data_IF_076142614443
#
_entry.id   IF_076142614443
#
_cell.length_a   1.000
_cell.length_b   1.000
_cell.length_c   1.000
_cell.angle_alpha   90.00
_cell.angle_beta   90.00
_cell.angle_gamma   90.00
#
_symmetry.space_group_name_H-M   'P 1'
#
loop_
_entity.id
_entity.type
_entity.pdbx_description
1 polymer ?
#
# COMPACT_ATOMS: atom_id res chain seq x y z
N UNK A 1 34.23 12.37 11.34
CA UNK A 1 35.07 11.90 12.59
C UNK A 1 36.23 10.38 12.20
N UNK A 2 35.35 9.15 11.81
CA UNK A 2 36.10 7.82 11.32
C UNK A 2 36.76 7.61 10.48
N UNK A 3 37.19 9.12 9.26
CA UNK A 3 38.35 9.07 8.31
C UNK A 3 39.48 9.48 9.24
N UNK A 4 39.49 10.40 10.41
CA UNK A 4 40.81 11.03 10.88
C UNK A 4 41.63 10.00 11.83
N UNK A 5 40.74 9.09 12.25
CA UNK A 5 41.60 7.59 13.21
C UNK A 5 42.01 6.55 12.00
N UNK A 6 41.25 6.69 11.10
CA UNK A 6 41.97 5.95 9.42
C UNK A 6 43.94 6.45 9.59
N UNK A 7 43.63 8.38 9.48
CA UNK A 7 45.05 8.47 8.99
C UNK A 7 45.93 8.56 9.38
N UNK A 8 46.12 8.06 10.87
CA UNK A 8 47.33 8.01 11.51
C UNK A 8 48.22 6.72 10.93
N UNK A 9 49.32 7.11 10.09
CA UNK A 9 50.56 6.29 9.28
C UNK A 9 51.01 6.65 10.99
N UNK A 10 51.38 5.83 11.73
CA UNK A 10 52.19 5.32 12.79
C UNK A 10 53.43 6.07 11.47
N UNK A 11 54.19 7.32 12.13
CA UNK A 11 54.90 7.50 11.54
C UNK A 11 56.69 7.43 11.92
N UNK A 12 55.91 6.16 12.80
CA UNK A 12 57.74 5.54 13.86
C UNK A 12 57.29 3.78 12.87
N UNK A 13 58.22 2.99 12.22
CA UNK A 13 58.47 2.35 11.40
C UNK A 13 58.78 2.52 10.04
N UNK A 14 59.43 0.81 9.95
CA UNK A 14 60.22 0.50 9.01
C UNK A 14 59.88 1.29 7.41
N UNK A 15 60.08 1.16 6.12
CA UNK A 15 59.60 1.24 5.16
C UNK A 15 58.64 0.10 4.88
N UNK A 16 59.07 -0.92 4.89
CA UNK A 16 58.24 -2.43 5.02
C UNK A 16 57.11 -2.21 5.70
N UNK A 17 57.00 -1.65 6.89
CA UNK A 17 56.08 -1.72 7.71
C UNK A 17 54.91 -1.22 7.39
N UNK A 18 55.44 -0.16 7.17
CA UNK A 18 54.37 1.30 7.04
C UNK A 18 53.87 0.69 5.45
N UNK A 19 54.77 -0.06 4.27
CA UNK A 19 53.52 -0.39 3.12
C UNK A 19 52.65 -1.27 3.22
N UNK A 20 53.08 -2.12 4.17
CA UNK A 20 52.28 -3.15 4.73
C UNK A 20 50.82 -2.69 5.82
N UNK A 21 51.13 -1.64 6.40
CA UNK A 21 50.14 -1.56 6.88
C UNK A 21 49.21 -0.67 5.74
N UNK A 22 49.70 0.05 4.81
CA UNK A 22 48.85 1.33 4.08
C UNK A 22 48.58 0.03 2.99
N UNK A 23 48.46 -0.92 2.36
CA UNK A 23 48.61 -2.27 1.84
C UNK A 23 46.86 -3.05 2.58
N UNK A 24 47.26 -3.14 3.21
CA UNK A 24 46.43 -3.40 4.53
C UNK A 24 45.16 -2.45 4.65
N UNK A 25 45.34 -1.23 4.66
CA UNK A 25 44.10 -0.44 4.69
C UNK A 25 43.57 -0.11 4.06
N UNK A 26 44.19 -0.16 2.23
CA UNK A 26 43.81 0.22 1.20
C UNK A 26 42.69 -0.89 1.21
N UNK A 27 42.94 -2.25 1.42
CA UNK A 27 42.15 -3.48 1.22
C UNK A 27 41.13 -3.34 1.75
N UNK A 28 41.05 -2.64 3.24
CA UNK A 28 40.14 -2.33 4.23
C UNK A 28 39.16 -1.42 3.11
N UNK A 29 39.50 0.11 3.29
CA UNK A 29 39.00 0.55 2.18
C UNK A 29 38.58 0.24 0.82
N UNK A 30 38.81 -0.47 0.10
CA UNK A 30 38.44 -1.43 -1.25
C UNK A 30 37.01 -2.44 -0.66
N UNK A 31 36.88 -2.51 0.11
CA UNK A 31 36.38 -3.67 1.08
C UNK A 31 34.63 -3.04 1.46
N UNK A 32 35.22 -2.24 2.01
CA UNK A 32 34.03 -0.96 2.25
C UNK A 32 33.53 -0.67 1.25
N UNK A 33 34.12 -0.27 0.04
CA UNK A 33 33.41 0.52 -1.22
C UNK A 33 32.16 -0.57 -1.55
N UNK A 34 33.21 -1.69 -2.00
CA UNK A 34 32.13 -3.10 -2.27
C UNK A 34 31.01 -3.58 -1.36
N UNK A 35 30.99 -3.02 -0.22
CA UNK A 35 29.95 -3.68 0.64
C UNK A 35 29.24 -2.16 0.56
N UNK A 36 29.30 -0.88 0.25
CA UNK A 36 28.18 -0.13 -0.03
C UNK A 36 27.70 -0.39 -0.87
N UNK A 37 28.35 -0.23 -2.27
CA UNK A 37 27.67 -0.07 -3.17
C UNK A 37 27.31 -1.75 -3.79
N UNK A 38 27.10 -2.81 -2.63
CA UNK A 38 26.50 -4.03 -2.77
C UNK A 38 24.87 -3.68 -2.59
N UNK A 39 24.68 -2.92 -0.97
CA UNK A 39 23.75 -2.41 0.07
C UNK A 39 23.12 -1.42 -1.06
N UNK A 40 23.67 -0.65 -1.82
CA UNK A 40 23.11 0.74 -2.74
C UNK A 40 22.52 -0.32 -3.27
N UNK A 41 22.63 -1.23 -4.12
CA UNK A 41 21.96 -2.30 -5.38
C UNK A 41 20.92 -2.81 -4.93
N UNK A 42 21.27 -3.69 -3.76
CA UNK A 42 19.96 -4.03 -3.09
C UNK A 42 18.71 -3.35 -2.52
N UNK A 43 19.24 -2.20 -1.73
CA UNK A 43 18.47 -1.27 -1.38
C UNK A 43 17.24 -0.42 -2.50
N UNK A 44 18.35 -0.26 -3.55
CA UNK A 44 17.12 0.47 -5.18
C UNK A 44 16.38 -0.89 -5.96
N UNK A 45 17.04 -2.55 -5.15
CA UNK A 45 16.05 -3.72 -5.92
C UNK A 45 14.90 -3.68 -5.12
N UNK A 46 14.99 -3.25 -3.84
CA UNK A 46 13.27 -3.33 -3.25
C UNK A 46 12.99 -2.21 -3.53
N UNK A 47 13.61 -1.26 -3.52
CA UNK A 47 12.64 0.13 -3.89
C UNK A 47 12.07 0.08 -5.61
N UNK A 48 12.60 -0.32 -5.98
CA UNK A 48 11.92 -0.54 -7.45
C UNK A 48 10.87 -1.94 -7.32
N UNK A 49 10.70 -2.45 -6.37
CA UNK A 49 9.38 -3.31 -6.21
C UNK A 49 8.39 -2.51 -5.70
N UNK A 50 8.74 -2.18 -4.54
CA UNK A 50 8.00 -1.41 -3.94
C UNK A 50 7.23 -0.28 -4.25
N UNK A 51 7.97 0.63 -5.32
CA UNK A 51 7.64 1.68 -6.25
C UNK A 51 6.60 1.04 -7.55
N UNK A 52 6.65 -0.11 -7.98
CA UNK A 52 5.65 -0.86 -9.10
C UNK A 52 4.43 -1.36 -8.39
N UNK A 53 4.60 -1.67 -7.28
CA UNK A 53 3.19 -1.98 -5.99
C UNK A 53 2.16 -0.55 -6.17
N UNK A 54 2.81 0.64 -5.32
CA UNK A 54 2.35 1.52 -5.52
C UNK A 54 2.73 2.54 -6.18
N UNK A 55 3.12 1.87 -7.38
CA UNK A 55 3.31 3.48 -8.85
C UNK A 55 3.50 4.52 -8.38
N UNK A 56 4.79 4.38 -7.74
CA UNK A 56 5.30 5.78 -7.46
C UNK A 56 6.50 5.78 -8.16
N UNK A 57 7.42 7.32 -8.08
CA UNK A 57 8.83 7.63 -8.90
C UNK A 57 9.82 6.91 -7.79
N UNK A 58 10.90 6.13 -8.38
CA UNK A 58 11.96 5.79 -7.05
C UNK A 58 12.91 6.82 -6.79
N UNK A 59 13.43 6.55 -6.02
CA UNK A 59 14.82 7.72 -5.16
C UNK A 59 15.53 7.95 -5.97
N UNK A 60 16.22 8.75 -6.52
CA UNK A 60 17.45 9.07 -7.32
C UNK A 60 18.27 9.15 -6.52
N UNK A 61 19.42 8.64 -5.93
CA UNK A 61 21.14 8.51 -6.15
C UNK A 61 22.13 8.20 -7.62
N UNK A 62 22.75 9.04 -7.23
CA UNK A 62 24.04 8.34 -8.16
C UNK A 62 24.17 7.03 -8.37
N UNK A 63 24.20 5.99 -9.12
CA UNK A 63 24.18 4.94 -9.24
C UNK A 63 26.30 4.90 -9.29
N UNK A 64 26.12 5.65 -9.34
CA UNK A 64 27.99 5.13 -9.98
C UNK A 64 28.88 5.87 -9.09
N UNK A 65 28.19 6.80 -7.47
CA UNK A 65 28.78 7.51 -6.79
C UNK A 65 29.16 6.24 -5.68
N UNK A 66 30.18 6.19 -4.46
CA UNK A 66 30.15 5.68 -3.63
C UNK A 66 29.23 6.49 -2.49
N UNK A 67 28.17 6.06 -1.96
CA UNK A 67 27.20 6.31 -0.95
C UNK A 67 28.18 6.66 0.38
N UNK A 68 28.15 7.96 1.56
CA UNK A 68 28.14 8.13 2.44
C UNK A 68 27.19 7.21 3.41
N UNK A 69 27.81 7.37 4.57
CA UNK A 69 26.95 6.27 5.60
C UNK A 69 25.48 6.91 5.61
N UNK A 70 25.69 8.31 5.64
CA UNK A 70 24.31 9.16 6.04
C UNK A 70 23.21 9.37 4.82
N UNK A 71 24.12 8.99 3.60
CA UNK A 71 23.11 8.42 1.92
C UNK A 71 22.21 7.57 2.31
N UNK A 72 23.42 6.24 2.64
CA UNK A 72 22.57 4.90 3.02
C UNK A 72 21.61 4.67 3.95
N UNK A 73 21.59 5.39 5.42
CA UNK A 73 20.56 5.59 6.34
C UNK A 73 19.49 6.59 5.80
N UNK A 74 19.75 7.41 5.18
CA UNK A 74 18.46 8.20 4.59
C UNK A 74 17.67 7.07 3.76
N UNK A 75 18.35 6.70 2.75
CA UNK A 75 17.63 5.74 1.97
C UNK A 75 16.83 4.48 2.34
N UNK A 76 17.97 3.74 3.56
CA UNK A 76 17.06 3.17 4.86
C UNK A 76 15.46 3.53 5.60
N UNK A 77 15.38 4.55 5.71
CA UNK A 77 14.14 5.19 6.11
C UNK A 77 13.50 5.69 4.98
N UNK A 78 13.78 5.66 3.88
CA UNK A 78 12.94 6.06 2.61
C UNK A 78 12.15 4.62 2.75
N UNK A 79 13.22 4.06 2.46
CA UNK A 79 12.37 2.27 2.04
C UNK A 79 11.31 1.97 3.16
N UNK A 80 11.58 2.07 4.77
CA UNK A 80 11.13 2.46 5.66
C UNK A 80 9.20 2.98 5.63
N UNK A 81 9.43 3.99 5.30
CA UNK A 81 8.58 4.80 4.87
C UNK A 81 7.94 4.62 3.75
N UNK A 82 8.10 3.53 2.37
CA UNK A 82 7.33 3.26 1.43
C UNK A 82 7.12 1.75 1.82
N UNK A 83 7.73 1.20 2.78
CA UNK A 83 6.73 0.06 3.05
C UNK A 83 5.63 0.08 4.44
N UNK A 84 6.04 1.01 4.68
CA UNK A 84 4.59 1.41 5.95
C UNK A 84 3.55 2.08 5.13
N UNK A 85 4.05 2.65 4.18
CA UNK A 85 2.97 3.20 3.22
C UNK A 85 1.96 2.06 2.63
N UNK A 86 2.95 1.05 1.79
CA UNK A 86 2.21 -0.16 0.87
C UNK A 86 1.51 -1.14 2.18
N UNK A 87 1.99 -1.07 3.19
CA UNK A 87 0.82 -1.77 4.35
C UNK A 87 -0.27 -1.10 5.01
N UNK A 88 -0.38 0.26 4.75
CA UNK A 88 -1.42 1.05 5.06
C UNK A 88 -2.62 0.94 3.93
N UNK A 89 -1.87 1.40 2.83
CA UNK A 89 -2.84 1.66 1.21
C UNK A 89 -3.53 -0.34 1.24
N UNK A 90 -2.57 -1.19 1.67
CA UNK A 90 -2.78 -2.57 1.62
C UNK A 90 -4.23 -3.07 2.52
N UNK A 91 -3.96 -2.49 3.71
CA UNK A 91 -5.05 -2.27 5.10
C UNK A 91 -6.22 -1.53 4.01
N UNK A 92 -6.49 -0.68 4.02
CA UNK A 92 -7.28 0.21 3.29
C UNK A 92 -7.76 -0.36 1.92
N UNK A 93 -7.52 -0.80 1.16
CA UNK A 93 -7.62 -2.15 0.08
C UNK A 93 -8.44 -2.88 0.81
N UNK A 94 -8.12 -3.85 1.40
CA UNK A 94 -8.73 -5.01 1.84
C UNK A 94 -10.21 -4.75 2.43
N UNK A 95 -10.20 -3.77 3.46
CA UNK A 95 -11.05 -3.31 4.30
C UNK A 95 -12.13 -2.83 3.10
N UNK A 96 -12.14 -1.86 1.47
CA UNK A 96 -12.73 -1.59 1.57
C UNK A 96 -13.29 -2.34 0.34
N UNK A 97 -12.50 -3.25 -0.44
CA UNK A 97 -12.64 -4.87 -0.79
C UNK A 97 -14.13 -5.44 -0.42
N UNK A 98 -13.46 -5.79 0.97
CA UNK A 98 -14.61 -6.59 1.95
C UNK A 98 -16.00 -5.90 1.67
N UNK A 99 -16.31 -4.25 1.96
CA UNK A 99 -17.74 -3.94 1.93
C UNK A 99 -17.84 -3.78 0.37
N UNK A 100 -17.36 -3.49 -0.15
CA UNK A 100 -17.62 -3.31 -1.79
C UNK A 100 -18.06 -4.81 -2.37
N UNK A 101 -17.74 -5.83 -1.92
CA UNK A 101 -17.96 -7.52 -2.17
C UNK A 101 -19.54 -7.34 -1.48
N UNK A 102 -19.74 -6.95 -0.17
CA UNK A 102 -20.60 -7.56 0.55
C UNK A 102 -22.09 -6.46 0.18
N UNK A 103 -21.89 -5.27 0.04
CA UNK A 103 -22.29 -4.58 -1.24
C UNK A 103 -23.37 -4.53 -2.21
N UNK A 104 -22.27 -5.19 -3.17
CA UNK A 104 -22.92 -6.27 -4.10
C UNK A 104 -23.39 -7.33 -4.02
N UNK A 105 -23.37 -8.08 -3.07
CA UNK A 105 -23.96 -9.21 -2.72
C UNK A 105 -25.86 -8.46 -2.03
N UNK A 106 -25.61 -7.51 -1.25
CA UNK A 106 -26.77 -7.26 -0.58
C UNK A 106 -27.47 -6.74 -1.62
N UNK A 107 -26.99 -5.59 -2.79
CA UNK A 107 -27.80 -5.30 -4.12
C UNK A 107 -27.83 -6.22 -5.31
N UNK A 108 -27.54 -7.53 -5.00
CA UNK A 108 -27.43 -8.34 -6.11
C UNK A 108 -26.82 -7.84 -7.42
N UNK A 109 -25.80 -6.94 -7.50
CA UNK A 109 -25.23 -6.32 -8.20
C UNK A 109 -23.72 -7.25 -9.03
N UNK A 110 -23.93 -7.67 -10.19
CA UNK A 110 -22.82 -8.54 -10.77
C UNK A 110 -21.65 -7.55 -11.13
N UNK A 111 -20.46 -7.92 -10.81
CA UNK A 111 -19.02 -7.46 -11.54
C UNK A 111 -19.05 -6.81 -12.63
N UNK A 112 -19.56 -5.53 -12.90
CA UNK A 112 -19.51 -5.26 -14.81
C UNK A 112 -18.68 -4.46 -15.24
N UNK A 113 -17.83 -3.87 -14.72
CA UNK A 113 -16.45 -2.85 -14.73
C UNK A 113 -15.16 -3.49 -14.77
N UNK A 114 -13.70 -3.34 -14.98
CA UNK A 114 -12.82 -4.16 -15.26
C UNK A 114 -12.08 -4.31 -13.32
N UNK A 115 -12.84 -2.75 -12.77
CA UNK A 115 -12.16 -2.75 -11.81
C UNK A 115 -13.29 -3.25 -10.55
N UNK A 116 -14.66 -3.67 -10.67
CA UNK A 116 -15.21 -4.29 -10.15
C UNK A 116 -14.82 -6.06 -10.19
N UNK A 117 -14.41 -6.46 -11.44
CA UNK A 117 -14.06 -7.66 -11.56
C UNK A 117 -12.33 -8.09 -10.69
N UNK A 118 -11.80 -7.16 -10.86
CA UNK A 118 -10.42 -6.86 -10.41
C UNK A 118 -10.72 -6.93 -9.13
N UNK A 119 -11.51 -6.60 -8.30
CA UNK A 119 -11.61 -6.58 -6.82
C UNK A 119 -12.62 -7.39 -6.59
N UNK A 120 -13.54 -8.47 -7.35
CA UNK A 120 -13.96 -10.09 -6.79
C UNK A 120 -13.02 -10.74 -6.95
N UNK A 121 -12.32 -10.83 -8.24
CA UNK A 121 -11.39 -11.79 -8.94
C UNK A 121 -10.25 -12.04 -8.48
N UNK A 122 -9.49 -10.90 -8.47
CA UNK A 122 -8.15 -11.22 -8.09
C UNK A 122 -7.28 -11.03 -6.76
N UNK A 123 -6.25 -11.79 -7.05
CA UNK A 123 -5.34 -12.20 -5.73
C UNK A 123 -5.22 -10.51 -4.74
N UNK A 124 -5.36 -10.39 -3.65
CA UNK A 124 -4.83 -9.79 -2.48
C UNK A 124 -3.73 -8.83 -3.01
N UNK A 125 -3.12 -9.62 -3.20
CA UNK A 125 -1.47 -8.99 -3.35
C UNK A 125 -0.72 -8.77 -4.75
N UNK A 126 -1.78 -9.26 -5.73
CA UNK A 126 -1.66 -8.67 -7.26
C UNK A 126 -2.09 -7.06 -7.52
N UNK A 127 -3.13 -6.35 -6.73
CA UNK A 127 -3.63 -5.38 -7.32
C UNK A 127 -2.83 -4.14 -6.76
N UNK A 128 -2.82 -3.23 -7.87
CA UNK A 128 -1.61 -2.02 -8.17
C UNK A 128 -2.38 -1.24 -7.06
N UNK A 129 -1.68 -1.24 -6.18
CA UNK A 129 -2.09 0.03 -4.84
C UNK A 129 -1.33 1.27 -5.23
N UNK A 130 -1.98 1.78 -6.48
CA UNK A 130 -1.58 2.78 -6.94
C UNK A 130 -2.75 4.30 -6.08
N UNK A 131 -2.46 5.29 -5.90
CA UNK A 131 -3.43 6.78 -5.76
C UNK A 131 -4.68 6.19 -6.36
N UNK A 132 -4.84 6.30 -7.78
CA UNK A 132 -5.71 6.18 -8.75
C UNK A 132 -6.82 5.75 -8.55
N UNK A 133 -6.62 3.87 -8.15
CA UNK A 133 -6.79 2.43 -8.26
C UNK A 133 -7.70 2.67 -6.72
N UNK A 134 -7.24 3.44 -5.87
CA UNK A 134 -7.87 3.38 -4.21
C UNK A 134 -8.43 4.76 -4.50
N UNK A 135 -8.49 5.74 -5.26
CA UNK A 135 -9.42 6.82 -5.38
C UNK A 135 -10.78 6.21 -5.86
N UNK A 136 -10.37 5.20 -6.85
CA UNK A 136 -11.21 4.79 -7.72
C UNK A 136 -12.13 3.45 -7.12
N UNK A 137 -11.41 2.91 -6.02
CA UNK A 137 -11.87 1.98 -5.02
C UNK A 137 -13.50 2.67 -4.20
N UNK A 138 -13.06 4.24 -3.63
CA UNK A 138 -13.78 5.06 -2.57
C UNK A 138 -15.14 5.33 -3.74
N UNK A 139 -14.43 5.58 -4.70
CA UNK A 139 -15.59 6.35 -5.83
C UNK A 139 -17.09 5.11 -6.02
N UNK A 140 -16.46 4.33 -6.09
CA UNK A 140 -17.26 2.55 -6.23
C UNK A 140 -17.87 2.37 -4.85
N UNK A 141 -17.66 2.80 -3.98
CA UNK A 141 -18.10 2.60 -2.66
C UNK A 141 -19.21 3.24 -2.56
N UNK A 142 -19.15 4.52 -2.14
CA UNK A 142 -19.92 5.60 -2.15
C UNK A 142 -20.67 5.59 -3.28
N UNK A 143 -20.92 4.92 -4.50
CA UNK A 143 -21.87 4.96 -5.43
C UNK A 143 -22.39 3.93 -4.70
N UNK A 144 -22.16 1.99 -4.84
CA UNK A 144 -22.69 1.27 -4.11
C UNK A 144 -23.35 1.54 -2.92
N UNK A 145 -22.90 2.51 -1.48
CA UNK A 145 -23.62 3.13 -0.66
C UNK A 145 -24.36 4.00 -1.28
N UNK A 146 -24.71 4.61 -2.01
CA UNK A 146 -25.67 5.77 -2.21
C UNK A 146 -26.95 4.21 -3.41
N UNK A 147 -26.37 3.85 -3.96
CA UNK A 147 -27.50 3.25 -4.67
C UNK A 147 -28.31 2.18 -3.21
N UNK A 148 -27.86 1.79 -2.25
CA UNK A 148 -28.32 0.98 -1.23
C UNK A 148 -29.23 1.94 -0.51
N UNK A 149 -28.78 3.02 -0.48
CA UNK A 149 -29.70 4.45 0.44
C UNK A 149 -31.20 4.48 -0.64
N UNK A 150 -30.80 4.74 -1.87
CA UNK A 150 -31.58 5.26 -2.92
C UNK A 150 -33.11 3.75 -2.71
N UNK A 151 -32.83 2.50 -2.72
CA UNK A 151 -33.58 1.04 -2.82
C UNK A 151 -33.86 1.60 -1.42
N UNK A 152 -33.28 1.41 -0.34
CA UNK A 152 -33.90 1.83 1.08
C UNK A 152 -35.12 3.08 1.60
N UNK A 153 -34.81 3.69 0.69
CA UNK A 153 -35.58 4.99 0.40
C UNK A 153 -36.60 4.75 -0.22
N UNK A 154 -36.73 4.53 -1.54
CA UNK A 154 -37.37 3.62 -2.12
C UNK A 154 -39.05 2.86 -1.52
N UNK A 155 -37.95 1.29 -0.89
CA UNK A 155 -38.69 0.71 -0.34
C UNK A 155 -39.52 1.21 0.88
N UNK A 156 -38.61 1.95 1.75
CA UNK A 156 -39.73 2.67 2.87
C UNK A 156 -40.73 3.60 2.71
N UNK A 157 -40.92 4.29 1.03
CA UNK A 157 -42.23 4.67 0.97
C UNK A 157 -43.24 3.76 0.13
N UNK A 158 -42.44 2.95 -0.36
CA UNK A 158 -43.51 1.92 -0.81
C UNK A 158 -44.18 1.52 0.49
N UNK A 159 -43.39 1.04 1.99
CA UNK A 159 -43.78 0.46 2.67
C UNK A 159 -44.77 1.62 3.43
N UNK A 160 -44.40 2.83 3.55
CA UNK A 160 -45.39 3.93 4.20
C UNK A 160 -46.61 3.90 2.98
N UNK A 161 -46.77 3.56 2.12
CA UNK A 161 -48.01 3.66 1.23
C UNK A 161 -48.84 2.13 1.69
N UNK A 162 -48.05 1.43 1.74
CA UNK A 162 -49.01 -0.01 1.65
C UNK A 162 -49.82 0.10 3.15
N UNK A 163 -49.08 0.73 4.02
CA UNK A 163 -49.61 0.84 5.60
C UNK A 163 -50.84 2.13 5.55
N UNK A 164 -50.56 3.25 4.67
CA UNK A 164 -51.73 4.18 4.24
C UNK A 164 -53.31 2.88 3.79
N UNK A 165 -52.86 2.31 2.91
CA UNK A 165 -53.98 1.51 2.25
C UNK A 165 -54.61 0.54 2.99
N UNK A 166 -54.10 -0.24 3.89
CA UNK A 166 -54.06 -0.89 4.81
C UNK A 166 -54.96 -0.14 5.84
N UNK A 167 -54.59 1.12 6.31
CA UNK A 167 -55.65 1.81 7.33
C UNK A 167 -56.79 2.34 6.43
N UNK A 168 -56.77 2.70 5.09
CA UNK A 168 -57.96 2.85 4.30
C UNK A 168 -59.18 1.43 4.26
N UNK A 169 -58.56 0.44 3.73
CA UNK A 169 -59.02 -1.29 4.03
C UNK A 169 -59.67 -1.63 4.98
N UNK A 170 -59.35 -0.98 6.28
CA UNK A 170 -59.18 -1.80 7.71
C UNK A 170 -59.16 -3.07 7.48
N UNK A 171 -57.58 -3.42 7.11
CA UNK A 171 -56.80 -4.63 7.12
C UNK A 171 -56.90 -5.28 8.82
N UNK A 172 -57.39 -6.17 8.84
CA UNK A 172 -56.95 -6.67 10.18
C UNK A 172 -55.42 -7.08 10.72
N UNK A 173 -55.32 -7.44 12.08
CA UNK A 173 -53.31 -6.94 12.06
C UNK A 173 -53.09 -8.68 12.21
N UNK A 174 -53.92 -9.44 11.96
CA UNK A 174 -53.01 -11.01 11.74
C UNK A 174 -52.91 -10.94 10.37
N UNK A 175 -53.26 -10.19 9.20
CA UNK A 175 -52.97 -10.01 7.57
C UNK A 175 -51.80 -8.67 7.60
N UNK A 176 -51.61 -7.97 8.52
CA UNK A 176 -50.53 -7.14 8.31
C UNK A 176 -49.06 -7.99 9.16
N UNK A 177 -49.29 -8.44 10.40
CA UNK A 177 -48.12 -9.27 10.77
C UNK A 177 -47.71 -10.47 9.46
N UNK A 178 -48.82 -10.91 9.00
CA UNK A 178 -48.38 -12.11 8.36
C UNK A 178 -47.66 -12.02 6.95
N UNK A 179 -48.12 -10.67 6.33
CA UNK A 179 -47.22 -9.70 5.68
C UNK A 179 -45.80 -9.03 5.15
N UNK A 180 -45.60 -8.76 7.02
CA UNK A 180 -44.47 -8.58 7.16
C UNK A 180 -43.31 -8.94 7.31
N UNK A 181 -42.95 -10.23 7.11
CA UNK A 181 -42.18 -11.39 7.22
C UNK A 181 -41.26 -12.05 6.21
N UNK A 182 -41.77 -10.47 5.31
CA UNK A 182 -40.78 -10.92 3.52
C UNK A 182 -39.98 -8.93 3.65
#
# INVERSE_FOLDING_TARGET
>A
ELISGLLQTEEEGTILEREKSLRTRVEALLKQRCNRMQELKNLQEQEQDLCDILCTTPFSIDAKAVPSLEELDRYRHHLASLAAEKEQRQEEFVRSRQQIIFLMEELGHAPDTSLEQDVVDEDVEAFCLSTDNLAALQELLQQLEAHRALNEAACAELRSRITQLWEWLQVPMEERESSAVH
#
